data_IF_772062223775
#
_entry.id   IF_772062223775
#
_cell.length_a   1.000
_cell.length_b   1.000
_cell.length_c   1.000
_cell.angle_alpha   90.00
_cell.angle_beta   90.00
_cell.angle_gamma   90.00
#
_symmetry.space_group_name_H-M   'P 1'
#
loop_
_entity.id
_entity.type
_entity.pdbx_description
1 polymer ?
#
# COMPACT_ATOMS: atom_id res chain seq x y z
N UNK A 1 -22.89 17.08 -42.51
CA UNK A 1 -22.94 17.69 -43.10
C UNK A 1 -21.77 18.44 -42.31
N UNK A 2 -20.79 18.42 -43.21
CA UNK A 2 -19.53 18.41 -43.27
C UNK A 2 -18.39 19.42 -42.64
N UNK A 3 -17.03 18.36 -42.32
CA UNK A 3 -16.00 19.19 -42.92
C UNK A 3 -15.41 20.50 -42.49
N UNK A 4 -14.35 20.38 -41.20
CA UNK A 4 -12.98 21.06 -41.59
C UNK A 4 -13.09 22.78 -40.87
N UNK A 5 -11.80 22.89 -40.26
CA UNK A 5 -11.26 24.00 -40.11
C UNK A 5 -10.09 23.52 -38.45
N UNK A 6 -8.98 22.83 -38.56
CA UNK A 6 -7.79 23.01 -38.66
C UNK A 6 -7.23 24.76 -38.02
N UNK A 7 -6.81 24.81 -37.42
CA UNK A 7 -5.58 25.34 -36.55
C UNK A 7 -5.02 25.03 -34.90
N UNK A 8 -4.23 24.91 -34.51
CA UNK A 8 -3.43 25.03 -33.25
C UNK A 8 -3.00 26.45 -33.00
N UNK A 9 -3.89 26.87 -31.64
CA UNK A 9 -3.27 28.35 -31.25
C UNK A 9 -1.50 27.82 -30.59
N UNK A 10 -0.72 28.63 -31.22
CA UNK A 10 0.49 28.84 -30.91
C UNK A 10 0.63 29.77 -29.22
N UNK A 11 0.83 29.47 -28.25
CA UNK A 11 0.96 30.68 -27.31
C UNK A 11 1.72 31.48 -27.60
N UNK A 12 2.06 32.82 -27.52
CA UNK A 12 2.32 34.00 -27.83
C UNK A 12 3.66 33.98 -27.01
N UNK A 13 4.64 34.67 -27.61
CA UNK A 13 6.25 35.57 -27.29
C UNK A 13 5.69 36.56 -26.31
N UNK A 14 6.15 36.88 -25.43
CA UNK A 14 6.88 38.54 -25.14
C UNK A 14 8.31 39.00 -25.39
N UNK A 15 7.64 39.72 -26.55
CA UNK A 15 8.82 40.83 -26.68
C UNK A 15 9.13 41.53 -25.91
N UNK A 16 10.87 41.29 -25.33
CA UNK A 16 11.85 42.58 -24.60
C UNK A 16 11.47 43.73 -24.06
N UNK A 17 12.38 43.58 -22.69
CA UNK A 17 13.28 44.78 -22.58
C UNK A 17 14.30 44.44 -21.42
N UNK A 18 15.30 43.98 -21.44
CA UNK A 18 16.57 44.44 -20.98
C UNK A 18 16.46 44.08 -19.73
N UNK A 19 17.59 43.26 -18.86
CA UNK A 19 19.28 43.39 -18.99
C UNK A 19 20.08 42.29 -18.45
N UNK A 20 21.06 42.05 -18.51
CA UNK A 20 21.93 41.18 -17.79
C UNK A 20 22.13 39.63 -17.44
N UNK A 21 22.69 39.30 -18.30
CA UNK A 21 23.54 37.82 -18.28
C UNK A 21 23.49 36.82 -17.10
N UNK A 22 22.73 35.98 -17.53
CA UNK A 22 23.50 34.10 -17.15
C UNK A 22 23.45 33.66 -18.25
N UNK A 23 24.17 32.39 -18.95
CA UNK A 23 24.45 31.55 -19.89
C UNK A 23 24.24 30.46 -19.18
N UNK A 24 22.94 29.62 -19.29
CA UNK A 24 23.06 28.06 -19.06
C UNK A 24 22.88 28.17 -20.63
N UNK A 25 23.60 27.80 -21.15
CA UNK A 25 23.63 26.58 -22.71
C UNK A 25 23.19 25.41 -21.83
N UNK A 26 22.04 25.09 -21.97
CA UNK A 26 21.17 23.95 -21.82
C UNK A 26 21.22 23.17 -23.49
N UNK A 27 22.24 22.60 -23.58
CA UNK A 27 22.67 21.85 -24.80
C UNK A 27 22.32 20.43 -24.77
N UNK A 28 20.59 20.38 -25.67
CA UNK A 28 19.65 19.83 -25.78
C UNK A 28 20.26 18.59 -26.58
N UNK A 29 21.56 17.59 -26.92
CA UNK A 29 21.80 16.45 -27.98
C UNK A 29 20.55 15.64 -28.21
N UNK A 30 19.82 17.05 -29.30
CA UNK A 30 19.33 15.94 -30.12
C UNK A 30 19.86 15.00 -30.81
N UNK A 31 19.57 13.35 -31.38
CA UNK A 31 20.18 12.55 -31.76
C UNK A 31 18.99 12.58 -32.82
N UNK A 32 19.47 12.48 -34.14
CA UNK A 32 17.89 12.31 -35.24
C UNK A 32 17.94 10.62 -35.09
N UNK A 33 16.71 9.86 -35.27
CA UNK A 33 16.45 8.68 -36.00
C UNK A 33 15.98 7.78 -35.13
N UNK A 34 15.49 8.35 -33.80
CA UNK A 34 14.81 7.43 -32.60
C UNK A 34 13.23 7.64 -32.82
N UNK A 35 12.51 6.85 -33.09
CA UNK A 35 11.14 7.55 -32.62
C UNK A 35 10.70 7.29 -31.19
N UNK A 36 10.13 8.69 -31.29
CA UNK A 36 9.75 8.91 -29.72
C UNK A 36 8.74 8.19 -28.67
N UNK A 37 9.33 7.00 -28.07
CA UNK A 37 8.30 6.54 -27.48
C UNK A 37 8.61 7.26 -26.16
N UNK A 38 7.60 8.16 -26.39
CA UNK A 38 7.32 8.50 -24.92
C UNK A 38 6.87 7.66 -23.62
N UNK A 39 8.11 6.91 -23.07
CA UNK A 39 7.15 6.74 -22.21
C UNK A 39 6.23 7.47 -21.18
N UNK A 40 5.30 7.18 -20.98
CA UNK A 40 4.30 7.88 -19.93
C UNK A 40 5.12 7.28 -18.66
N UNK A 41 5.88 8.42 -17.80
CA UNK A 41 6.12 8.55 -16.63
C UNK A 41 4.73 8.11 -15.93
N UNK A 42 4.56 7.14 -15.29
CA UNK A 42 3.32 6.84 -14.62
C UNK A 42 2.00 8.51 -13.64
N UNK A 43 1.47 9.24 -14.93
CA UNK A 43 0.86 9.88 -14.30
C UNK A 43 -0.49 9.50 -13.57
N UNK A 44 -0.64 9.51 -12.59
CA UNK A 44 -2.19 8.96 -11.81
C UNK A 44 -3.00 9.92 -12.82
N UNK A 45 -3.68 10.11 -13.92
CA UNK A 45 -4.79 11.06 -14.35
C UNK A 45 -5.50 9.31 -14.73
N UNK A 46 -6.57 9.25 -14.30
CA UNK A 46 -7.55 8.06 -15.04
C UNK A 46 -7.74 8.19 -16.21
N UNK A 47 -7.59 7.75 -17.13
CA UNK A 47 -7.95 7.76 -18.79
C UNK A 47 -9.37 6.99 -18.76
N UNK A 48 -9.70 7.24 -19.90
CA UNK A 48 -11.89 6.70 -20.50
C UNK A 48 -10.96 5.12 -20.21
N UNK A 49 -9.83 4.47 -20.77
CA UNK A 49 -10.05 3.19 -20.62
C UNK A 49 -9.73 2.47 -19.17
N UNK A 50 -9.80 3.33 -18.21
CA UNK A 50 -9.77 2.36 -16.97
C UNK A 50 -10.99 2.21 -16.52
N UNK A 51 -10.99 0.69 -16.15
CA UNK A 51 -12.50 0.35 -15.89
C UNK A 51 -12.53 0.11 -14.34
N UNK A 52 -13.30 0.83 -14.16
CA UNK A 52 -14.08 1.08 -12.81
C UNK A 52 -15.06 0.48 -12.42
N UNK A 53 -15.16 -0.27 -11.09
CA UNK A 53 -16.57 -1.07 -11.14
C UNK A 53 -17.17 0.24 -10.78
N UNK A 54 -19.17 -0.58 -10.52
CA UNK A 54 -20.03 0.49 -10.32
C UNK A 54 -20.39 0.68 -8.98
N UNK A 55 -20.72 2.30 -8.36
CA UNK A 55 -20.89 2.42 -7.42
C UNK A 55 -21.79 1.43 -6.30
N UNK A 56 -22.83 0.45 -6.99
CA UNK A 56 -23.33 -0.23 -6.61
C UNK A 56 -22.92 -1.57 -5.65
N UNK A 57 -21.73 -1.81 -6.07
CA UNK A 57 -20.40 -2.95 -6.13
C UNK A 57 -19.84 -2.76 -5.03
N UNK A 58 -19.71 -1.22 -5.07
CA UNK A 58 -18.73 -0.43 -3.69
C UNK A 58 -19.36 -0.37 -2.87
N UNK A 59 -21.24 -0.40 -2.19
CA UNK A 59 -21.86 0.47 -1.65
C UNK A 59 -21.97 -1.03 -0.57
N UNK A 60 -21.36 -1.01 0.43
CA UNK A 60 -21.30 -1.92 1.81
C UNK A 60 -21.17 -1.53 3.04
N UNK A 61 -22.06 -1.81 4.20
CA UNK A 61 -22.12 -1.53 5.63
C UNK A 61 -20.55 -1.50 5.60
N UNK A 62 -20.39 -0.17 6.35
CA UNK A 62 -19.31 0.97 7.08
C UNK A 62 -19.19 0.40 8.58
N UNK A 63 -18.15 -0.12 8.63
CA UNK A 63 -17.69 0.47 10.35
C UNK A 63 -17.87 1.37 11.53
N UNK A 64 -18.43 2.30 11.57
CA UNK A 64 -18.92 3.34 12.36
C UNK A 64 -18.45 3.64 13.29
N UNK A 65 -16.92 3.54 13.76
CA UNK A 65 -16.48 3.25 15.23
C UNK A 65 -14.97 4.04 15.29
N UNK A 66 -15.33 5.02 16.46
CA UNK A 66 -13.76 6.06 16.12
C UNK A 66 -12.98 5.47 16.41
N UNK A 67 -11.58 5.71 15.86
CA UNK A 67 -10.00 5.29 16.06
C UNK A 67 -9.82 4.63 17.21
N UNK A 68 -10.10 5.40 18.81
CA UNK A 68 -9.93 4.56 20.10
C UNK A 68 -10.60 3.46 20.28
N UNK A 69 -11.58 3.40 19.59
CA UNK A 69 -12.17 2.19 19.67
C UNK A 69 -11.71 0.64 18.97
N UNK A 70 -11.92 1.37 17.45
CA UNK A 70 -11.08 -0.34 17.03
C UNK A 70 -9.59 -0.53 17.20
N UNK A 71 -8.90 0.59 17.96
CA UNK A 71 -7.36 0.43 18.52
C UNK A 71 -7.72 -0.80 20.24
N UNK A 72 -8.50 -0.39 20.10
CA UNK A 72 -9.12 -1.28 21.44
C UNK A 72 -9.54 -2.69 21.26
N UNK A 73 -10.39 -2.85 20.31
CA UNK A 73 -10.83 -4.33 19.63
C UNK A 73 -9.50 -4.85 18.85
N UNK A 74 -8.74 -4.45 18.35
CA UNK A 74 -7.09 -4.53 17.70
C UNK A 74 -7.27 -6.49 17.59
N UNK A 75 -6.65 -6.73 19.15
CA UNK A 75 -6.24 -7.67 19.32
C UNK A 75 -7.15 -9.07 18.86
N UNK A 76 -8.32 -8.57 19.42
CA UNK A 76 -9.59 -9.53 19.30
C UNK A 76 -9.65 -9.61 17.90
N UNK A 77 -10.49 -8.70 17.18
CA UNK A 77 -10.56 -7.96 16.42
C UNK A 77 -9.60 -9.26 15.45
N UNK A 78 -8.47 -9.12 14.85
CA UNK A 78 -7.36 -10.00 14.52
C UNK A 78 -7.16 -11.45 14.79
N UNK A 79 -7.62 -11.25 15.83
CA UNK A 79 -7.67 -12.91 16.01
C UNK A 79 -9.28 -13.76 15.69
N UNK A 80 -10.22 -13.59 15.71
CA UNK A 80 -11.30 -13.16 15.11
C UNK A 80 -10.71 -14.04 13.69
N UNK A 81 -10.89 -12.46 13.14
CA UNK A 81 -11.23 -12.24 11.61
C UNK A 81 -9.89 -12.59 10.80
N UNK A 82 -8.52 -13.33 11.15
CA UNK A 82 -7.74 -13.54 10.64
C UNK A 82 -7.32 -14.57 9.77
N UNK A 83 -8.38 -15.16 9.16
CA UNK A 83 -8.96 -15.86 7.63
C UNK A 83 -9.23 -15.32 6.83
N UNK A 84 -10.33 -14.44 7.06
CA UNK A 84 -10.61 -12.95 5.76
C UNK A 84 -9.27 -12.00 5.58
N UNK A 85 -8.97 -11.62 6.51
CA UNK A 85 -7.70 -10.81 6.51
C UNK A 85 -6.76 -10.91 5.78
N UNK A 86 -6.38 -12.07 6.28
CA UNK A 86 -5.16 -12.32 5.50
C UNK A 86 -5.42 -13.21 4.22
N UNK A 87 -6.95 -13.87 3.67
CA UNK A 87 -7.05 -13.64 2.33
C UNK A 87 -6.77 -12.60 1.54
N UNK A 88 -7.55 -11.33 1.86
CA UNK A 88 -7.81 -9.82 1.47
C UNK A 88 -6.13 -9.68 1.02
N UNK A 89 -5.28 -9.80 2.50
CA UNK A 89 -3.75 -9.24 2.38
C UNK A 89 -2.84 -9.82 1.34
N UNK A 90 -2.70 -11.52 1.00
CA UNK A 90 -2.87 -12.00 -0.26
C UNK A 90 -3.27 -11.89 -1.50
N UNK A 91 -4.49 -11.39 -1.92
CA UNK A 91 -5.56 -10.89 -2.85
C UNK A 91 -4.74 -9.20 -3.02
N UNK A 92 -4.15 -8.64 -2.30
CA UNK A 92 -3.83 -7.44 -2.84
C UNK A 92 -2.17 -7.26 -3.23
N UNK A 93 -1.67 -8.32 -2.28
CA UNK A 93 -0.25 -8.65 -2.56
C UNK A 93 0.34 -9.39 -3.76
N UNK A 94 -0.55 -10.37 -4.37
CA UNK A 94 -0.42 -11.30 -5.62
C UNK A 94 -1.15 -10.50 -6.95
N UNK A 95 -1.83 -9.52 -6.72
CA UNK A 95 -2.87 -9.04 -8.05
C UNK A 95 -2.54 -7.48 -8.14
N UNK A 96 -1.63 -6.46 -6.95
CA UNK A 96 -1.40 -5.59 -7.41
C UNK A 96 -2.94 -4.20 -7.58
N UNK A 97 -3.95 -5.11 -7.83
CA UNK A 97 -4.87 -4.57 -8.02
C UNK A 97 -5.79 -3.98 -7.04
N UNK A 98 -6.58 -3.25 -6.94
CA UNK A 98 -7.28 -2.99 -5.58
C UNK A 98 -9.07 -3.61 -6.06
N UNK A 99 -9.32 -3.32 -7.33
CA UNK A 99 -10.71 -3.68 -7.86
C UNK A 99 -10.99 -4.89 -8.46
N UNK A 100 -10.18 -6.67 -7.90
CA UNK A 100 -10.07 -7.64 -8.06
C UNK A 100 -10.54 -8.25 -6.69
N UNK A 101 -10.18 -7.38 -5.62
CA UNK A 101 -10.19 -7.82 -4.13
C UNK A 101 -11.35 -7.47 -3.28
N UNK A 102 -12.37 -6.91 -4.29
CA UNK A 102 -13.45 -6.22 -3.64
C UNK A 102 -14.11 -7.11 -2.32
N UNK A 103 -14.59 -8.29 -2.78
CA UNK A 103 -15.33 -9.17 -2.09
C UNK A 103 -14.81 -9.59 -1.39
N UNK A 104 -13.63 -9.90 -1.30
CA UNK A 104 -12.94 -10.26 -0.03
C UNK A 104 -12.79 -8.90 1.01
N UNK A 105 -12.59 -7.77 0.44
CA UNK A 105 -12.91 -6.63 1.37
C UNK A 105 -14.13 -6.82 2.04
N UNK A 106 -15.22 -7.12 1.23
CA UNK A 106 -16.80 -7.29 2.09
C UNK A 106 -17.01 -8.05 2.95
N UNK A 107 -15.84 -9.24 3.06
CA UNK A 107 -16.02 -10.36 3.82
C UNK A 107 -15.42 -10.10 5.07
N UNK A 108 -14.28 -9.21 5.07
CA UNK A 108 -13.08 -8.41 6.44
C UNK A 108 -14.27 -7.40 6.97
N UNK A 109 -14.99 -6.82 6.07
CA UNK A 109 -15.81 -5.98 6.80
C UNK A 109 -17.01 -6.32 7.37
N UNK A 110 -17.82 -7.30 7.01
CA UNK A 110 -18.90 -8.31 7.13
C UNK A 110 -18.01 -8.90 8.81
N UNK A 111 -16.77 -9.65 8.94
CA UNK A 111 -15.99 -10.10 9.79
C UNK A 111 -16.12 -9.15 11.05
N UNK A 112 -15.76 -7.95 10.83
CA UNK A 112 -15.55 -6.99 11.42
C UNK A 112 -16.90 -6.39 12.07
N UNK A 113 -17.85 -6.27 11.13
CA UNK A 113 -19.43 -5.92 12.13
C UNK A 113 -19.95 -7.22 12.69
N UNK A 114 -19.80 -8.73 12.52
CA UNK A 114 -20.28 -9.57 13.15
C UNK A 114 -19.43 -9.38 14.64
N UNK A 115 -18.17 -9.54 14.95
CA UNK A 115 -17.18 -9.26 15.74
C UNK A 115 -17.77 -8.19 16.88
N UNK A 116 -18.25 -6.79 16.23
CA UNK A 116 -18.39 -5.48 17.09
C UNK A 116 -19.79 -5.73 17.58
N UNK A 117 -20.74 -6.40 16.24
CA UNK A 117 -22.34 -6.61 17.44
C UNK A 117 -22.40 -7.62 18.07
N UNK A 118 -21.59 -8.87 18.39
CA UNK A 118 -20.95 -9.46 19.33
C UNK A 118 -19.97 -9.08 20.70
N UNK A 119 -19.68 -7.94 20.44
CA UNK A 119 -18.41 -7.22 21.65
C UNK A 119 -19.64 -6.59 22.05
N UNK A 120 -20.36 -5.74 21.41
CA UNK A 120 -21.54 -4.86 22.06
C UNK A 120 -22.59 -5.84 22.98
N UNK A 121 -22.92 -7.18 22.53
CA UNK A 121 -24.06 -7.94 23.17
C UNK A 121 -23.46 -8.41 24.65
N UNK A 122 -21.96 -8.58 24.52
CA UNK A 122 -21.56 -9.36 25.76
C UNK A 122 -20.85 -8.11 26.46
N UNK A 123 -19.92 -7.32 26.01
CA UNK A 123 -19.15 -6.71 26.76
C UNK A 123 -18.89 -4.98 26.80
N UNK A 124 -20.26 -4.25 26.40
CA UNK A 124 -20.09 -3.16 26.29
C UNK A 124 -19.49 -1.90 27.30
N UNK A 125 -19.76 -2.57 28.47
CA UNK A 125 -19.34 -1.88 29.71
C UNK A 125 -17.80 -1.70 29.90
N UNK A 126 -17.18 -2.85 29.51
CA UNK A 126 -16.25 -2.73 29.18
C UNK A 126 -15.30 -2.37 28.69
N UNK A 127 -15.73 -2.52 27.29
CA UNK A 127 -14.63 -1.66 25.74
C UNK A 127 -14.90 -0.70 26.07
N UNK A 128 -16.03 0.02 26.65
CA UNK A 128 -16.54 1.21 26.28
C UNK A 128 -15.44 2.21 27.46
N UNK A 129 -15.32 1.33 28.52
CA UNK A 129 -14.80 2.27 29.44
C UNK A 129 -12.60 2.34 29.25
N UNK A 130 -12.74 0.74 28.44
CA UNK A 130 -11.28 0.74 27.68
C UNK A 130 -11.17 1.99 26.69
N UNK A 131 -11.95 2.04 26.09
CA UNK A 131 -11.84 2.89 24.51
C UNK A 131 -11.69 4.62 25.12
N UNK A 132 -12.66 4.82 26.13
CA UNK A 132 -12.81 6.18 26.35
C UNK A 132 -11.05 6.41 27.33
N UNK A 133 -10.61 4.99 28.39
CA UNK A 133 -8.98 5.40 28.69
C UNK A 133 -8.11 5.06 27.48
N UNK A 134 -8.35 4.95 26.29
CA UNK A 134 -7.05 4.98 25.40
C UNK A 134 -7.34 6.48 24.32
N UNK A 135 -8.46 7.42 24.17
CA UNK A 135 -9.12 8.69 24.22
C UNK A 135 -8.17 9.29 25.08
N UNK A 136 -8.84 9.16 26.28
CA UNK A 136 -8.17 9.64 27.04
C UNK A 136 -6.58 10.24 27.76
N UNK A 137 -6.12 9.05 27.64
CA UNK A 137 -4.85 8.95 28.46
C UNK A 137 -3.59 9.77 27.56
N UNK A 138 -3.63 9.23 26.23
CA UNK A 138 -2.76 10.69 25.53
C UNK A 138 -3.20 10.68 24.13
N UNK A 139 -2.36 11.59 23.68
CA UNK A 139 -2.46 11.70 22.07
C UNK A 139 -2.12 11.22 20.77
N UNK A 140 -1.15 9.86 21.27
CA UNK A 140 -0.82 8.74 20.48
C UNK A 140 -1.57 7.66 20.67
N UNK A 141 -2.17 7.39 21.45
CA UNK A 141 -3.40 6.16 21.96
C UNK A 141 -2.35 5.21 22.45
N UNK A 142 -1.16 5.28 23.14
CA UNK A 142 -0.74 4.41 24.41
C UNK A 142 -1.46 3.46 24.77
N UNK A 143 -1.25 1.96 24.58
CA UNK A 143 -1.85 1.08 25.56
C UNK A 143 -0.85 0.86 26.79
N UNK A 144 0.12 1.68 27.15
CA UNK A 144 0.84 1.71 28.89
C UNK A 144 0.41 1.72 29.47
N UNK A 145 -1.01 3.38 29.65
CA UNK A 145 -1.86 3.74 30.66
C UNK A 145 -3.16 3.13 30.76
N UNK A 146 -3.05 1.83 29.94
CA UNK A 146 -4.88 1.90 29.95
C UNK A 146 -4.50 0.03 30.44
N UNK A 147 -3.87 -0.53 30.96
CA UNK A 147 -3.85 -1.65 31.46
C UNK A 147 -4.62 -2.39 32.77
N UNK A 148 -4.86 -1.87 33.21
CA UNK A 148 -5.94 -1.64 34.13
C UNK A 148 -7.34 -2.16 33.43
N UNK A 149 -7.75 -1.10 33.06
CA UNK A 149 -8.92 -1.17 32.11
C UNK A 149 -9.03 -2.28 30.80
N UNK A 150 -8.07 -2.60 30.31
CA UNK A 150 -7.69 -3.74 29.49
C UNK A 150 -7.79 -4.88 30.18
N UNK A 151 -7.14 -5.13 31.03
CA UNK A 151 -7.19 -6.55 32.12
C UNK A 151 -9.00 -6.77 32.34
N UNK A 152 -9.48 -5.81 32.72
CA UNK A 152 -10.96 -6.38 32.67
C UNK A 152 -11.77 -6.05 31.10
N UNK A 153 -11.49 -5.93 30.19
CA UNK A 153 -11.99 -6.19 28.62
C UNK A 153 -11.67 -7.58 28.41
N UNK A 154 -10.44 -8.12 28.60
CA UNK A 154 -10.00 -9.32 28.22
C UNK A 154 -10.58 -10.47 28.77
N UNK A 155 -10.59 -10.22 30.24
CA UNK A 155 -11.19 -11.34 31.18
C UNK A 155 -12.79 -11.41 30.49
N UNK A 156 -13.72 -10.17 30.26
CA UNK A 156 -14.87 -10.48 30.09
C UNK A 156 -15.25 -11.42 28.08
N UNK A 157 -13.94 -10.86 27.63
CA UNK A 157 -13.78 -11.43 26.27
C UNK A 157 -13.48 -12.98 26.62
N UNK A 158 -12.93 -13.25 27.76
CA UNK A 158 -12.31 -14.65 27.32
C UNK A 158 -13.42 -15.68 28.29
N UNK A 159 -14.11 -15.27 29.14
CA UNK A 159 -15.17 -15.58 30.07
C UNK A 159 -16.50 -15.78 29.06
N UNK A 160 -17.17 -15.11 28.36
CA UNK A 160 -18.32 -14.73 27.62
C UNK A 160 -18.42 -15.27 25.90
N UNK A 161 -16.80 -14.98 25.20
CA UNK A 161 -16.84 -15.08 23.79
C UNK A 161 -15.76 -15.98 23.79
N UNK A 162 -15.32 -16.69 24.49
CA UNK A 162 -13.49 -17.71 24.50
C UNK A 162 -12.89 -17.15 23.52
N UNK A 163 -12.47 -15.75 23.70
CA UNK A 163 -11.32 -15.48 22.50
C UNK A 163 -10.25 -14.80 23.60
N UNK A 164 -9.44 -15.89 23.49
CA UNK A 164 -8.36 -15.20 24.57
C UNK A 164 -7.20 -14.72 23.61
N UNK A 165 -6.82 -13.44 24.48
CA UNK A 165 -5.65 -12.12 23.38
C UNK A 165 -4.25 -12.72 23.13
N UNK A 166 -3.89 -13.01 21.56
CA UNK A 166 -2.96 -13.69 21.50
C UNK A 166 -1.69 -13.10 21.83
N UNK A 167 -0.71 -13.80 21.82
CA UNK A 167 0.72 -13.55 22.27
C UNK A 167 1.54 -12.13 21.16
N UNK A 168 2.61 -11.56 22.25
CA UNK A 168 3.06 -10.03 21.73
C UNK A 168 3.82 -10.88 20.35
N UNK A 169 3.88 -11.62 19.74
CA UNK A 169 4.70 -12.17 18.38
C UNK A 169 3.44 -12.70 17.69
N UNK A 170 1.83 -12.85 17.72
CA UNK A 170 1.62 -13.83 17.14
C UNK A 170 1.21 -12.93 16.26
N UNK A 171 1.35 -11.64 15.74
CA UNK A 171 0.93 -11.53 14.35
C UNK A 171 1.96 -10.93 13.71
N UNK A 172 3.26 -10.81 14.41
CA UNK A 172 4.77 -10.80 13.06
C UNK A 172 4.77 -11.91 12.76
N UNK A 173 4.25 -12.98 13.01
CA UNK A 173 4.57 -14.47 12.44
C UNK A 173 4.10 -14.32 10.93
N UNK A 174 4.88 -15.14 10.37
CA UNK A 174 3.97 -15.32 8.78
C UNK A 174 2.95 -16.52 8.82
N UNK A 175 2.03 -15.85 8.54
CA UNK A 175 1.02 -17.09 8.52
C UNK A 175 0.94 -17.35 6.80
N UNK A 176 0.78 -18.76 6.45
CA UNK A 176 0.70 -19.81 5.39
C UNK A 176 -0.81 -19.88 5.42
N UNK A 177 -1.93 -19.08 4.25
CA UNK A 177 -2.72 -19.19 4.10
C UNK A 177 -2.93 -20.27 2.84
N UNK A 178 -4.18 -20.88 2.85
CA UNK A 178 -4.46 -21.76 1.55
C UNK A 178 -5.94 -21.18 1.03
N UNK A 179 -5.42 -20.69 -0.54
CA UNK A 179 -6.67 -20.06 -1.62
C UNK A 179 -6.86 -20.70 -2.17
N UNK A 180 -8.43 -21.50 -3.12
CA UNK A 180 -8.79 -21.73 -3.58
C UNK A 180 -8.66 -20.54 -4.89
N UNK A 181 -7.80 -19.18 -5.21
CA UNK A 181 -7.84 -18.49 -6.28
C UNK A 181 -6.98 -19.47 -7.24
N UNK A 182 -6.71 -19.14 -8.43
CA UNK A 182 -5.44 -19.55 -9.15
C UNK A 182 -4.27 -18.24 -8.51
N UNK A 183 -3.14 -18.59 -8.81
CA UNK A 183 -1.77 -17.81 -8.18
C UNK A 183 -1.49 -16.77 -9.61
N UNK A 184 -1.44 -15.53 -9.82
CA UNK A 184 -1.22 -15.03 -10.80
C UNK A 184 0.27 -15.33 -11.62
N UNK A 185 0.44 -15.33 -13.35
CA UNK A 185 1.15 -15.50 -13.54
C UNK A 185 2.17 -14.84 -13.17
N UNK A 186 3.71 -15.94 -12.93
CA UNK A 186 4.54 -15.45 -12.05
C UNK A 186 5.76 -14.23 -13.93
N UNK A 187 5.68 -13.41 -13.46
CA UNK A 187 6.08 -12.44 -14.24
C UNK A 187 7.73 -12.91 -14.91
N UNK A 188 7.59 -12.85 -16.30
CA UNK A 188 8.42 -14.01 -17.14
C UNK A 188 9.94 -12.56 -16.51
N UNK A 189 11.14 -13.22 -16.61
CA UNK A 189 12.01 -12.49 -16.17
C UNK A 189 12.72 -11.97 -18.19
N UNK A 190 12.42 -10.69 -17.93
CA UNK A 190 13.19 -10.14 -19.07
C UNK A 190 14.62 -10.64 -19.50
N UNK A 191 14.47 -11.35 -20.57
CA UNK A 191 15.66 -12.04 -20.88
C UNK A 191 16.08 -10.93 -21.98
N UNK A 192 17.08 -10.27 -21.96
CA UNK A 192 17.65 -9.40 -23.16
C UNK A 192 18.58 -10.09 -23.90
N UNK A 193 18.25 -10.34 -25.22
CA UNK A 193 18.80 -10.95 -26.21
C UNK A 193 20.13 -10.47 -26.26
N UNK A 194 20.27 -9.54 -26.26
CA UNK A 194 21.57 -8.24 -26.54
C UNK A 194 22.69 -8.18 -25.34
N UNK A 195 21.99 -8.78 -24.00
CA UNK A 195 22.87 -8.78 -23.02
C UNK A 195 24.23 -9.27 -23.30
N UNK A 196 25.05 -8.47 -23.07
CA UNK A 196 26.65 -8.33 -23.59
C UNK A 196 27.03 -9.37 -22.52
N UNK A 197 27.62 -10.51 -23.63
CA UNK A 197 28.59 -11.55 -22.92
C UNK A 197 29.38 -11.46 -21.60
N UNK A 198 29.16 -11.95 -20.13
CA UNK A 198 30.67 -11.77 -19.26
C UNK A 198 31.99 -11.74 -20.06
N UNK A 199 32.67 -10.92 -19.27
CA UNK A 199 34.14 -11.11 -19.46
C UNK A 199 34.57 -12.80 -19.56
N UNK A 200 35.31 -13.11 -20.81
CA UNK A 200 35.99 -14.43 -20.22
C UNK A 200 36.52 -14.05 -18.80
N UNK A 201 36.62 -15.81 -18.54
CA UNK A 201 37.37 -15.81 -17.40
C UNK A 201 38.67 -15.84 -17.53
N UNK A 202 39.08 -15.93 -18.61
CA UNK A 202 41.17 -15.36 -18.60
C UNK A 202 41.07 -14.22 -18.65
N UNK A 203 40.65 -13.23 -18.87
CA UNK A 203 40.30 -12.30 -19.59
C UNK A 203 41.19 -11.24 -18.27
N UNK A 204 42.63 -10.66 -18.46
CA UNK A 204 43.61 -10.14 -17.60
C UNK A 204 42.87 -8.93 -16.52
N UNK A 205 42.72 -9.92 -15.06
CA UNK A 205 42.36 -8.40 -14.00
C UNK A 205 43.76 -8.28 -13.08
N UNK A 206 44.01 -6.69 -14.06
CA UNK A 206 45.40 -5.87 -13.41
C UNK A 206 45.03 -5.81 -11.99
N UNK A 207 45.59 -5.64 -10.98
CA UNK A 207 45.70 -4.59 -10.15
C UNK A 207 44.74 -2.95 -10.22
N UNK A 208 44.03 -2.41 -9.47
CA UNK A 208 43.74 -1.12 -9.63
C UNK A 208 44.65 -0.37 -9.38
N UNK A 209 44.68 0.42 -10.35
CA UNK A 209 45.12 1.31 -10.47
C UNK A 209 45.79 2.97 -9.19
N UNK A 210 44.95 2.55 -8.74
CA UNK A 210 44.85 3.60 -7.33
C UNK A 210 44.25 2.68 -5.98
N UNK A 211 44.65 1.47 -5.73
CA UNK A 211 43.90 0.77 -4.68
C UNK A 211 42.46 0.68 -4.75
N UNK A 212 42.14 1.01 -3.62
CA UNK A 212 40.74 1.04 -3.21
C UNK A 212 39.89 2.76 -4.02
N UNK A 213 40.43 3.95 -4.27
CA UNK A 213 40.00 4.88 -4.45
C UNK A 213 39.11 5.35 -2.91
N UNK A 214 39.39 4.99 -2.21
CA UNK A 214 38.88 5.82 -1.23
C UNK A 214 39.40 6.99 -0.56
N UNK A 215 38.47 8.15 -0.19
CA UNK A 215 39.63 9.05 0.15
C UNK A 215 40.69 9.47 1.45
N UNK A 216 40.60 8.36 1.83
CA UNK A 216 41.18 8.24 3.16
C UNK A 216 42.63 7.25 3.21
N UNK A 217 42.10 6.09 1.83
CA UNK A 217 42.83 5.06 1.70
C UNK A 217 43.90 4.88 0.65
N UNK A 218 44.91 5.66 0.74
CA UNK A 218 45.98 5.41 -0.49
C UNK A 218 45.64 3.38 -1.27
#
# INVERSE_FOLDING_TARGET
YDETSNQPACCHSPSRRWTIFFRLSRYCHLRPGVEKRCVPSATMVVTKDVFLPTEEELTVPEVNLSGPALRAGAYHLGKQCEAENNEFMLCRQELDDPRACLNEGKAVTNCALEFFRKMKKNCASEFAQYANCLDKSSGDLNFQYCRKTQGVLDKCVLDKMNIERPDYGYFARAKVHATDRPAPPKQEKAVYPDATPGLPADYPRPDAKYGSRFHWLN
#
